data_IF_783956328423
#
_entry.id   IF_783956328423
#
_cell.length_a   1.000
_cell.length_b   1.000
_cell.length_c   1.000
_cell.angle_alpha   90.00
_cell.angle_beta   90.00
_cell.angle_gamma   90.00
#
_symmetry.space_group_name_H-M   'P 1'
#
loop_
_entity.id
_entity.type
_entity.pdbx_description
1 polymer ?
#
# COMPACT_ATOMS: atom_id res chain seq x y z
N UNK A 1 9.63 -1.41 -10.82
CA UNK A 1 9.79 -2.12 -12.30
C UNK A 1 11.36 -2.02 -13.06
N UNK A 2 12.25 -1.74 -12.77
CA UNK A 2 13.65 -1.89 -13.65
C UNK A 2 13.94 -2.85 -12.15
N UNK A 3 14.23 -2.69 -10.78
CA UNK A 3 14.80 -3.30 -10.11
C UNK A 3 13.99 -4.70 -10.35
N UNK A 4 12.78 -5.08 -10.39
CA UNK A 4 12.33 -6.66 -10.34
C UNK A 4 12.56 -6.87 -12.14
N UNK A 5 12.86 -6.38 -13.04
CA UNK A 5 13.22 -7.15 -14.14
C UNK A 5 14.60 -7.55 -14.16
N UNK A 6 14.97 -6.45 -13.94
CA UNK A 6 16.89 -6.94 -13.83
C UNK A 6 17.08 -7.88 -12.59
N UNK A 7 16.50 -7.74 -11.50
CA UNK A 7 16.57 -8.89 -10.79
C UNK A 7 15.90 -10.13 -11.01
N UNK A 8 15.26 -9.93 -11.92
CA UNK A 8 14.38 -11.63 -12.40
C UNK A 8 15.55 -11.74 -13.20
N UNK A 9 15.82 -11.07 -14.37
CA UNK A 9 16.79 -11.82 -15.67
C UNK A 9 18.19 -12.10 -14.73
N UNK A 10 18.45 -11.58 -13.40
CA UNK A 10 19.89 -11.96 -12.98
C UNK A 10 19.88 -12.99 -12.39
N UNK A 11 18.66 -13.17 -12.01
CA UNK A 11 18.46 -14.53 -11.14
C UNK A 11 18.17 -15.89 -12.23
N UNK A 12 17.45 -15.97 -13.29
CA UNK A 12 17.53 -16.54 -13.82
C UNK A 12 18.64 -16.80 -15.51
N UNK A 13 18.87 -15.85 -15.46
CA UNK A 13 20.22 -16.12 -16.81
C UNK A 13 21.33 -16.73 -16.20
N UNK A 14 22.02 -17.39 -16.47
CA UNK A 14 22.97 -18.85 -16.44
C UNK A 14 22.76 -19.50 -15.01
N UNK A 15 21.59 -19.42 -14.67
CA UNK A 15 21.05 -19.82 -13.26
C UNK A 15 21.49 -19.39 -12.15
N UNK A 16 21.77 -18.10 -12.26
CA UNK A 16 22.02 -16.67 -11.57
C UNK A 16 23.31 -16.41 -11.94
N UNK A 17 23.01 -14.79 -11.70
CA UNK A 17 24.36 -13.81 -11.44
C UNK A 17 23.96 -13.20 -10.30
N UNK A 18 24.92 -11.98 -9.84
CA UNK A 18 25.03 -11.30 -8.88
C UNK A 18 24.86 -9.82 -9.91
N UNK A 19 23.89 -8.90 -9.07
CA UNK A 19 23.24 -7.92 -9.46
C UNK A 19 23.26 -6.76 -7.97
N UNK A 20 23.11 -5.89 -8.66
CA UNK A 20 23.06 -4.26 -7.76
C UNK A 20 21.84 -3.61 -7.85
N UNK A 21 21.31 -2.84 -7.21
CA UNK A 21 20.54 -2.67 -7.08
C UNK A 21 20.92 -0.73 -7.07
N UNK A 22 20.38 0.40 -7.93
CA UNK A 22 20.70 1.25 -7.94
C UNK A 22 19.58 2.14 -7.89
N UNK A 23 18.22 2.22 -7.28
CA UNK A 23 17.26 2.71 -7.04
C UNK A 23 16.91 4.30 -7.26
N UNK A 24 16.40 4.68 -7.90
CA UNK A 24 16.07 5.92 -8.86
C UNK A 24 14.73 6.64 -8.42
N UNK A 25 13.57 5.82 -7.45
CA UNK A 25 12.89 6.59 -7.12
C UNK A 25 12.40 5.84 -5.89
N UNK A 26 11.96 7.16 -4.70
CA UNK A 26 11.54 7.14 -3.87
C UNK A 26 11.13 5.62 -3.25
N UNK A 27 10.22 5.24 -3.93
CA UNK A 27 9.47 4.06 -3.92
C UNK A 27 10.25 2.78 -3.96
N UNK A 28 11.47 2.89 -4.92
CA UNK A 28 12.29 2.15 -5.04
C UNK A 28 13.42 1.80 -4.11
N UNK A 29 13.84 2.99 -3.28
CA UNK A 29 14.94 3.30 -2.56
C UNK A 29 14.04 2.78 -1.41
N UNK A 30 13.04 2.69 -0.44
CA UNK A 30 11.84 2.59 0.39
C UNK A 30 11.69 1.21 0.28
N UNK A 31 11.38 0.46 -0.63
CA UNK A 31 10.51 -1.18 -0.92
C UNK A 31 10.95 -1.26 -1.90
N UNK A 32 11.02 -1.71 -2.96
CA UNK A 32 10.94 -2.47 -3.96
C UNK A 32 12.64 -2.95 -4.31
N UNK A 33 13.51 -2.03 -3.92
CA UNK A 33 15.14 -2.98 -4.52
C UNK A 33 15.69 -3.22 -3.02
N UNK A 34 14.81 -3.65 -1.67
CA UNK A 34 14.76 -4.29 -0.55
C UNK A 34 13.95 -5.53 -0.11
N UNK A 35 14.80 -6.77 -0.18
CA UNK A 35 13.86 -8.07 -0.18
C UNK A 35 14.10 -9.09 -0.98
N UNK A 36 14.74 -8.89 -2.29
CA UNK A 36 14.61 -9.55 -3.24
C UNK A 36 13.47 -10.31 -3.91
N UNK A 37 12.59 -10.02 -3.71
CA UNK A 37 11.23 -10.15 -4.30
C UNK A 37 11.63 -9.70 -6.27
N UNK A 38 11.54 -10.67 -7.05
CA UNK A 38 11.94 -9.92 -8.55
C UNK A 38 10.86 -11.22 -9.69
N UNK A 39 10.37 -10.31 -10.46
CA UNK A 39 9.68 -10.70 -11.72
C UNK A 39 8.78 -10.18 -12.24
N UNK A 40 8.26 -10.46 -13.30
CA UNK A 40 7.51 -9.41 -14.20
C UNK A 40 5.56 -10.02 -14.52
N UNK A 41 5.33 -9.22 -14.83
CA UNK A 41 3.72 -9.19 -14.87
C UNK A 41 3.59 -9.93 -16.13
N UNK A 42 2.27 -10.95 -16.41
CA UNK A 42 2.02 -11.95 -17.52
C UNK A 42 0.40 -11.01 -17.72
N UNK A 43 -0.32 -11.42 -18.76
CA UNK A 43 -1.65 -10.76 -18.87
C UNK A 43 -2.95 -11.51 -18.19
N UNK A 44 -2.22 -12.51 -16.85
CA UNK A 44 -3.20 -12.87 -15.94
C UNK A 44 -2.96 -12.09 -15.18
N UNK A 45 -2.22 -11.41 -14.61
CA UNK A 45 -1.91 -10.69 -13.29
C UNK A 45 -0.22 -9.60 -13.07
N UNK A 46 0.01 -8.93 -12.34
CA UNK A 46 0.57 -8.28 -11.96
C UNK A 46 1.77 -9.15 -10.72
N UNK A 47 2.99 -9.55 -11.66
CA UNK A 47 4.21 -10.11 -10.61
C UNK A 47 3.86 -11.52 -10.29
N UNK A 48 3.39 -12.04 -11.74
CA UNK A 48 2.85 -13.73 -11.51
C UNK A 48 3.82 -14.39 -11.54
N UNK A 49 5.10 -14.14 -12.25
CA UNK A 49 6.62 -15.02 -12.79
C UNK A 49 7.67 -14.36 -12.08
N UNK A 50 8.32 -14.66 -11.27
CA UNK A 50 9.24 -14.28 -10.33
C UNK A 50 10.00 -15.64 -9.97
N UNK A 51 11.06 -14.99 -9.09
CA UNK A 51 12.19 -15.51 -8.49
C UNK A 51 12.52 -14.73 -7.12
N UNK A 52 12.71 -15.52 -6.00
CA UNK A 52 13.51 -14.12 -5.01
C UNK A 52 15.16 -14.61 -5.28
N UNK A 53 15.73 -13.76 -5.41
CA UNK A 53 16.88 -13.31 -5.68
C UNK A 53 17.58 -12.10 -4.91
N UNK A 54 17.75 -12.12 -4.47
CA UNK A 54 19.02 -11.09 -3.36
C UNK A 54 20.11 -10.34 -4.06
N UNK A 55 20.15 -8.92 -4.39
CA UNK A 55 21.21 -7.96 -4.61
C UNK A 55 22.34 -8.36 -3.66
N UNK A 56 23.41 -7.63 -4.42
CA UNK A 56 24.87 -8.19 -3.83
C UNK A 56 24.88 -6.20 -2.72
N UNK A 57 24.55 -5.46 -3.40
CA UNK A 57 24.14 -4.61 -2.92
C UNK A 57 23.19 -3.67 -3.65
N UNK A 58 22.76 -2.75 -2.24
CA UNK A 58 21.54 -1.89 -2.93
C UNK A 58 22.57 -0.23 -2.65
N UNK A 59 22.35 0.32 -3.73
CA UNK A 59 22.99 1.79 -3.57
C UNK A 59 21.65 2.69 -3.91
N UNK A 60 21.40 3.83 -2.64
CA UNK A 60 20.38 4.58 -2.31
C UNK A 60 20.99 5.71 -2.36
N UNK A 61 21.86 6.31 -3.78
CA UNK A 61 21.70 7.77 -3.87
C UNK A 61 20.58 8.95 -3.81
N UNK A 62 19.95 9.56 -2.56
CA UNK A 62 19.65 10.22 -2.44
C UNK A 62 19.40 11.11 -3.20
N UNK A 63 20.13 11.95 -3.72
CA UNK A 63 20.68 13.46 -4.52
C UNK A 63 19.78 12.59 -5.88
N UNK A 64 19.32 11.52 -6.15
CA UNK A 64 18.84 11.28 -7.56
C UNK A 64 17.27 12.06 -7.40
N UNK A 65 17.11 11.50 -6.32
CA UNK A 65 15.53 12.26 -5.98
C UNK A 65 15.19 13.64 -6.45
N UNK A 66 16.24 14.42 -6.11
CA UNK A 66 15.85 15.48 -6.48
C UNK A 66 15.51 16.01 -8.43
N UNK A 67 16.00 14.98 -8.80
CA UNK A 67 15.39 14.83 -10.38
C UNK A 67 13.91 14.52 -10.76
N UNK A 68 13.05 13.67 -9.61
CA UNK A 68 12.06 12.66 -9.59
C UNK A 68 11.01 13.50 -9.54
N UNK A 69 9.57 13.24 -10.94
CA UNK A 69 8.91 14.16 -11.10
C UNK A 69 7.77 13.70 -9.38
N UNK A 70 7.64 15.15 -8.98
CA UNK A 70 7.10 15.50 -7.54
C UNK A 70 5.52 13.98 -7.26
N UNK A 71 5.09 14.23 -8.23
CA UNK A 71 3.77 12.92 -8.46
C UNK A 71 4.36 11.74 -7.95
N UNK A 72 5.47 11.03 -8.52
CA UNK A 72 6.10 9.67 -8.07
C UNK A 72 6.73 9.49 -6.87
N UNK A 73 7.65 10.96 -6.30
CA UNK A 73 7.82 10.96 -5.14
C UNK A 73 6.49 10.80 -4.31
N UNK A 74 5.57 11.70 -4.21
CA UNK A 74 4.39 11.92 -3.22
C UNK A 74 4.06 9.98 -3.40
N UNK A 75 4.01 9.65 -4.64
CA UNK A 75 3.82 7.98 -4.41
C UNK A 75 4.55 7.15 -3.95
N UNK A 76 5.82 7.36 -3.91
CA UNK A 76 7.04 6.42 -3.28
C UNK A 76 6.64 7.22 -1.54
N UNK A 77 6.11 8.05 -0.96
CA UNK A 77 6.09 8.55 0.42
C UNK A 77 4.86 7.59 0.93
N UNK A 78 3.99 7.01 0.41
CA UNK A 78 2.72 5.87 0.85
C UNK A 78 3.39 5.26 1.06
N UNK A 79 4.68 4.98 0.78
CA UNK A 79 5.14 3.38 1.03
C UNK A 79 6.10 3.73 2.56
N UNK A 80 6.35 4.82 2.55
CA UNK A 80 7.18 5.68 3.93
C UNK A 80 6.38 5.38 4.52
N UNK A 81 4.61 6.34 5.01
CA UNK A 81 3.52 6.35 5.67
C UNK A 81 3.45 5.15 5.91
N UNK A 82 3.34 3.76 5.57
CA UNK A 82 3.00 2.53 5.74
C UNK A 82 3.91 1.35 6.46
N UNK A 83 5.65 2.10 6.68
CA UNK A 83 5.97 1.03 8.06
C UNK A 83 5.09 2.50 8.87
N UNK A 84 5.66 3.21 9.07
CA UNK A 84 5.08 3.62 9.97
C UNK A 84 3.56 3.45 10.88
N UNK A 85 3.36 3.14 9.96
CA UNK A 85 1.45 2.29 9.74
C UNK A 85 1.17 0.73 10.54
N UNK A 86 2.06 0.21 10.15
CA UNK A 86 2.16 -1.21 10.29
C UNK A 86 3.11 -1.36 11.62
N UNK A 87 3.89 -1.14 12.24
CA UNK A 87 4.90 -1.23 13.27
C UNK A 87 5.85 -0.44 14.17
N UNK A 88 5.83 0.97 13.31
CA UNK A 88 6.50 2.15 13.82
C UNK A 88 5.69 3.53 14.12
N UNK A 89 5.10 3.61 14.87
CA UNK A 89 4.24 4.35 15.32
C UNK A 89 5.15 5.95 15.88
N UNK A 90 6.26 5.74 16.44
CA UNK A 90 6.56 6.51 16.58
C UNK A 90 7.41 7.70 15.03
N UNK A 91 7.76 6.36 13.86
CA UNK A 91 8.30 7.66 12.63
C UNK A 91 6.96 7.72 11.83
N UNK A 92 5.96 7.12 12.46
CA UNK A 92 4.93 7.93 11.60
C UNK A 92 4.27 9.20 12.44
N UNK A 93 4.67 9.57 13.66
CA UNK A 93 4.47 10.49 14.46
C UNK A 93 5.51 11.73 14.04
N UNK A 94 6.72 11.31 13.66
CA UNK A 94 8.44 11.87 13.50
C UNK A 94 7.29 12.23 11.79
N UNK A 95 7.23 11.74 10.59
CA UNK A 95 6.59 11.93 9.40
C UNK A 95 5.59 13.22 9.59
N UNK A 96 4.53 12.85 10.36
CA UNK A 96 3.85 14.20 10.37
C UNK A 96 4.44 15.34 10.75
N UNK A 97 5.74 15.82 11.29
CA UNK A 97 6.40 16.83 11.64
C UNK A 97 7.40 17.28 10.57
N UNK A 98 7.54 16.19 10.37
CA UNK A 98 8.95 15.98 9.25
C UNK A 98 8.93 16.10 8.02
N UNK A 99 8.02 15.09 7.00
CA UNK A 99 7.04 15.17 5.72
C UNK A 99 7.90 16.52 4.67
N UNK A 100 7.55 17.95 5.37
CA UNK A 100 8.33 18.85 4.48
C UNK A 100 10.00 18.82 3.97
N UNK A 101 10.77 18.63 5.17
CA UNK A 101 12.24 18.69 4.61
C UNK A 101 12.00 16.92 4.16
N UNK A 102 11.50 15.85 4.23
CA UNK A 102 11.53 15.25 3.88
C UNK A 102 11.83 15.26 2.05
N UNK A 103 11.03 15.89 1.81
CA UNK A 103 10.67 16.71 0.51
C UNK A 103 11.83 17.74 -0.40
N UNK A 104 12.36 18.36 0.92
CA UNK A 104 12.96 19.17 0.53
C UNK A 104 14.90 19.00 0.47
N UNK A 105 14.82 17.48 1.02
CA UNK A 105 16.30 16.91 0.51
C UNK A 105 17.33 17.12 1.17
N UNK A 106 16.79 17.00 2.77
CA UNK A 106 17.72 17.74 4.06
C UNK A 106 17.87 16.36 4.27
N UNK A 107 18.51 15.95 5.59
CA UNK A 107 19.44 14.92 6.23
C UNK A 107 17.25 14.00 6.83
N UNK A 108 16.56 14.85 7.00
CA UNK A 108 15.11 13.93 6.96
C UNK A 108 14.75 13.25 5.81
N UNK A 109 15.00 13.37 4.82
CA UNK A 109 14.96 12.59 3.44
C UNK A 109 15.80 11.49 3.80
N UNK A 110 17.07 11.27 3.85
CA UNK A 110 18.13 9.84 4.01
C UNK A 110 17.87 9.47 5.53
N UNK A 111 16.85 10.02 6.65
CA UNK A 111 16.42 9.15 7.80
C UNK A 111 15.73 8.54 7.61
N UNK A 112 14.94 9.06 6.50
CA UNK A 112 12.84 8.83 6.50
C UNK A 112 13.03 7.20 5.46
N UNK A 113 14.05 7.24 4.63
CA UNK A 113 14.75 6.00 3.69
C UNK A 113 15.37 4.94 4.36
N UNK A 114 16.13 5.56 5.35
CA UNK A 114 16.69 4.53 6.41
C UNK A 114 16.12 3.99 7.39
N UNK A 115 15.17 4.72 7.94
CA UNK A 115 14.19 3.79 9.03
C UNK A 115 13.16 3.27 8.06
N UNK A 116 12.93 3.28 6.66
CA UNK A 116 11.84 2.19 5.99
C UNK A 116 13.19 1.06 5.41
N UNK A 117 14.03 1.42 5.58
CA UNK A 117 14.93 0.27 4.93
C UNK A 117 15.31 -0.82 6.11
N UNK A 118 15.84 0.29 7.42
CA UNK A 118 15.26 -0.74 8.31
C UNK A 118 14.21 -1.76 8.56
N UNK A 119 12.92 -0.84 8.71
CA UNK A 119 11.71 -1.66 8.31
C UNK A 119 11.54 -2.89 7.87
N UNK A 120 11.97 -2.97 6.00
CA UNK A 120 11.76 -3.61 5.25
C UNK A 120 12.60 -4.68 5.82
N UNK A 121 14.30 -4.63 5.79
CA UNK A 121 14.63 -5.52 6.37
C UNK A 121 14.65 -6.36 7.29
N UNK A 122 13.91 -5.65 8.48
CA UNK A 122 13.80 -6.33 9.57
C UNK A 122 12.95 -7.61 9.29
N UNK A 123 11.49 -7.45 8.61
CA UNK A 123 10.40 -8.14 8.48
C UNK A 123 10.98 -9.14 6.99
N UNK A 124 11.75 -8.89 6.39
CA UNK A 124 12.54 -9.70 5.37
C UNK A 124 13.42 -10.69 6.07
N UNK A 125 13.99 -10.53 7.01
CA UNK A 125 15.15 -10.76 8.25
C UNK A 125 13.89 -12.47 8.83
N UNK A 126 13.25 -12.38 9.33
CA UNK A 126 11.64 -12.62 9.93
C UNK A 126 11.15 -13.65 8.57
N UNK A 127 10.88 -13.32 7.24
CA UNK A 127 10.17 -14.12 6.75
C UNK A 127 10.43 -13.83 5.63
N UNK A 128 11.77 -14.22 4.69
CA UNK A 128 11.86 -13.85 3.60
C UNK A 128 11.30 -14.34 2.06
N UNK A 129 10.57 -15.45 2.58
CA UNK A 129 9.52 -15.98 1.52
C UNK A 129 7.52 -15.94 1.70
N UNK A 130 7.74 -14.76 2.54
CA UNK A 130 6.48 -14.56 2.78
C UNK A 130 6.02 -15.12 3.05
N UNK A 131 5.44 -15.74 4.13
CA UNK A 131 4.94 -16.95 4.49
C UNK A 131 4.10 -16.96 5.90
N UNK A 132 4.47 -15.55 6.70
CA UNK A 132 3.88 -15.27 8.01
C UNK A 132 3.89 -13.88 7.94
N UNK A 133 4.61 -13.09 8.89
CA UNK A 133 4.89 -11.85 9.13
C UNK A 133 4.67 -10.80 7.79
N UNK A 134 5.76 -11.23 7.19
CA UNK A 134 5.63 -10.46 5.91
C UNK A 134 4.95 -9.79 4.72
N UNK A 135 3.12 -10.53 5.48
CA UNK A 135 2.20 -9.98 4.27
C UNK A 135 2.17 -8.79 5.30
N UNK A 136 2.17 -8.34 6.34
CA UNK A 136 1.84 -7.06 7.18
C UNK A 136 2.63 -6.00 6.16
N UNK A 137 3.45 -6.40 4.98
CA UNK A 137 3.50 -5.22 3.92
C UNK A 137 3.04 -4.77 3.24
N UNK A 138 1.66 -5.27 3.06
CA UNK A 138 0.44 -5.56 2.09
C UNK A 138 -0.38 -4.67 2.99
N UNK A 139 -0.38 -4.02 4.02
CA UNK A 139 -1.28 -2.97 4.35
C UNK A 139 -1.93 -1.24 3.35
N UNK A 140 -3.55 -1.37 3.42
CA UNK A 140 -3.78 -0.92 2.14
C UNK A 140 -3.27 -1.58 0.76
N UNK A 141 -2.95 -2.29 0.47
CA UNK A 141 -2.45 -3.46 -1.12
C UNK A 141 -3.44 -3.95 -1.32
N UNK A 142 -4.44 -4.37 -0.21
CA UNK A 142 -5.37 -5.44 -1.01
C UNK A 142 -6.45 -4.14 -1.63
N UNK A 143 -6.73 -3.40 -1.32
CA UNK A 143 -7.74 -2.07 -1.59
C UNK A 143 -7.03 -1.63 -2.80
N UNK A 144 -5.76 -1.00 -2.64
CA UNK A 144 -4.91 -0.73 -3.72
C UNK A 144 -4.90 -1.42 -5.15
N UNK A 145 -4.71 -2.59 -4.80
CA UNK A 145 -4.87 -3.79 -6.22
C UNK A 145 -5.99 -3.74 -6.72
N UNK A 146 -7.14 -3.50 -6.07
CA UNK A 146 -8.12 -4.11 -6.63
C UNK A 146 -8.51 -2.55 -7.47
N UNK A 147 -8.14 -1.08 -6.90
CA UNK A 147 -8.14 0.24 -7.67
C UNK A 147 -7.31 0.57 -8.57
N UNK A 148 -6.21 -0.21 -8.86
CA UNK A 148 -4.97 -0.26 -9.57
C UNK A 148 -5.43 -1.39 -11.15
N UNK A 149 -6.53 -2.65 -10.48
CA UNK A 149 -6.82 -3.81 -11.94
C UNK A 149 -8.20 -2.67 -12.19
N UNK A 150 -8.85 -2.17 -11.70
CA UNK A 150 -9.83 -1.05 -12.23
C UNK A 150 -10.04 0.24 -12.81
N UNK A 151 -8.75 1.01 -12.70
CA UNK A 151 -8.36 1.77 -13.43
C UNK A 151 -7.45 0.82 -14.68
N UNK A 152 -7.40 -0.44 -14.82
CA UNK A 152 -6.67 -1.01 -16.24
C UNK A 152 -4.86 -0.62 -15.90
N UNK A 153 -4.35 -0.87 -14.65
CA UNK A 153 -2.89 -0.28 -14.83
C UNK A 153 -2.66 1.20 -15.26
N UNK A 154 -3.81 1.68 -15.81
CA UNK A 154 -3.91 3.31 -16.78
C UNK A 154 -2.87 4.01 -15.55
N UNK A 155 -1.14 4.47 -15.69
CA UNK A 155 -0.77 5.14 -14.57
C UNK A 155 -0.87 6.55 -14.85
N UNK A 156 -2.10 7.02 -16.49
CA UNK A 156 -2.56 8.75 -15.87
C UNK A 156 -3.27 8.77 -15.35
N UNK A 157 -4.10 7.75 -14.88
CA UNK A 157 -5.35 7.41 -13.75
C UNK A 157 -4.95 7.05 -12.47
N UNK A 158 -3.81 6.02 -12.01
CA UNK A 158 -3.65 5.69 -10.76
C UNK A 158 -2.30 5.15 -10.35
N UNK A 159 -1.38 5.95 -10.17
CA UNK A 159 -0.07 5.00 -9.87
C UNK A 159 0.09 4.02 -8.93
N UNK A 160 0.82 3.28 -8.18
CA UNK A 160 0.66 2.74 -7.53
C UNK A 160 0.46 2.96 -6.20
N UNK A 161 1.76 3.75 -5.39
CA UNK A 161 1.69 4.72 -4.25
C UNK A 161 0.14 5.34 -3.72
N UNK A 162 -0.22 5.71 -5.13
CA UNK A 162 -1.81 6.20 -5.27
C UNK A 162 -3.13 5.69 -4.31
N UNK A 163 -2.65 4.60 -5.54
CA UNK A 163 -3.55 3.32 -5.00
C UNK A 163 -3.45 2.53 -3.28
N UNK A 164 -2.32 2.71 -3.12
CA UNK A 164 -1.64 2.13 -1.63
C UNK A 164 -2.48 2.93 -0.96
N UNK A 165 -2.00 4.65 -0.70
CA UNK A 165 -2.31 5.82 -0.18
C UNK A 165 -3.96 5.48 -0.15
N UNK A 166 -4.48 5.43 -0.80
CA UNK A 166 -5.73 5.20 -0.61
C UNK A 166 -6.63 3.95 -0.29
N UNK A 167 -5.93 3.05 -0.15
CA UNK A 167 -6.06 1.57 0.35
C UNK A 167 -5.93 1.77 1.74
N UNK A 168 -4.70 2.26 2.48
CA UNK A 168 -4.61 2.72 3.77
C UNK A 168 -5.61 3.35 4.34
N UNK A 169 -6.02 4.47 3.75
CA UNK A 169 -7.12 4.94 4.66
C UNK A 169 -8.64 4.50 4.10
N UNK A 170 -8.59 3.52 2.96
CA UNK A 170 -10.00 2.28 3.60
C UNK A 170 -9.53 1.44 4.13
N UNK A 171 -8.25 0.66 4.91
CA UNK A 171 -7.95 -0.34 5.71
C UNK A 171 -8.24 0.56 6.89
N UNK A 172 -7.85 1.54 7.22
CA UNK A 172 -8.52 2.48 8.61
C UNK A 172 -9.64 2.30 8.54
N UNK A 173 -10.39 3.19 8.01
CA UNK A 173 -11.61 3.15 7.94
C UNK A 173 -12.59 1.87 8.10
N UNK A 174 -12.34 1.02 7.10
CA UNK A 174 -12.65 -0.40 7.20
C UNK A 174 -12.37 -0.46 8.91
N UNK A 175 -11.14 -0.79 9.46
CA UNK A 175 -10.94 -1.32 11.04
C UNK A 175 -11.75 -0.18 11.80
N UNK A 176 -11.99 0.59 11.60
CA UNK A 176 -13.24 1.24 12.61
C UNK A 176 -14.45 0.66 12.29
N UNK A 177 -14.77 0.92 10.92
CA UNK A 177 -15.95 0.59 11.07
C UNK A 177 -16.42 -0.70 11.68
N UNK A 178 -15.36 -1.81 11.92
CA UNK A 178 -15.55 -3.18 12.19
C UNK A 178 -15.26 -2.85 14.19
N UNK A 179 -15.26 -2.06 14.36
CA UNK A 179 -15.13 -1.44 16.48
C UNK A 179 -13.56 -2.31 16.50
N UNK A 180 -12.86 -1.86 15.29
CA UNK A 180 -11.30 -2.34 15.70
C UNK A 180 -10.15 -1.56 16.02
N UNK A 181 -10.22 -0.02 15.96
CA UNK A 181 -9.47 0.69 15.60
C UNK A 181 -10.44 2.45 15.96
N UNK A 182 -9.97 3.02 16.69
CA UNK A 182 -10.38 4.71 16.76
C UNK A 182 -10.83 5.31 15.23
N UNK A 183 -11.77 5.31 15.14
CA UNK A 183 -12.35 6.73 14.15
C UNK A 183 -11.10 8.09 14.01
N UNK A 184 -10.56 8.23 15.03
CA UNK A 184 -9.47 9.45 14.83
C UNK A 184 -8.49 8.95 14.64
N UNK A 185 -7.76 7.73 14.20
CA UNK A 185 -6.68 7.29 13.90
C UNK A 185 -7.17 6.97 12.25
N UNK A 186 -7.57 6.82 12.07
CA UNK A 186 -8.41 6.74 10.69
C UNK A 186 -8.10 8.45 10.26
N UNK A 187 -9.06 9.21 10.83
CA UNK A 187 -8.67 10.73 10.62
C UNK A 187 -7.75 10.93 10.14
N UNK A 188 -6.95 11.08 11.78
CA UNK A 188 -5.21 11.10 11.41
C UNK A 188 -4.41 11.10 10.20
N UNK A 189 -4.89 9.24 9.67
CA UNK A 189 -3.75 8.95 8.58
C UNK A 189 -4.68 9.85 7.62
N UNK A 190 -5.98 10.10 7.26
CA UNK A 190 -6.05 10.67 6.25
C UNK A 190 -5.84 12.17 5.99
N UNK A 191 -5.81 12.63 7.40
CA UNK A 191 -4.81 14.15 7.50
C UNK A 191 -3.90 14.55 6.90
N UNK A 192 -2.95 13.23 6.93
CA UNK A 192 -1.30 12.99 6.90
C UNK A 192 -1.40 12.96 5.22
N UNK A 193 -1.89 11.84 4.98
CA UNK A 193 -1.77 11.68 3.19
C UNK A 193 -2.19 12.34 2.55
N UNK A 194 -3.16 13.50 3.06
CA UNK A 194 -3.46 14.78 2.43
C UNK A 194 -2.88 16.32 2.33
N UNK A 195 -1.87 16.05 3.83
CA UNK A 195 -0.89 17.21 3.75
C UNK A 195 0.25 16.91 2.84
N UNK A 196 0.77 15.58 2.89
CA UNK A 196 1.70 15.69 1.54
C UNK A 196 0.90 15.43 0.37
N UNK A 197 -0.29 15.98 0.10
CA UNK A 197 -0.53 15.72 -1.44
C UNK A 197 -1.36 14.48 -2.02
N UNK A 198 -1.11 13.22 -1.08
CA UNK A 198 -1.54 12.01 -1.49
C UNK A 198 -3.30 11.92 -1.94
N UNK A 199 -3.18 11.38 -3.00
CA UNK A 199 -4.72 10.56 -2.98
C UNK A 199 -5.37 10.08 -1.93
N UNK A 200 -6.55 10.15 -1.08
CA UNK A 200 -6.56 9.17 0.02
C UNK A 200 -8.37 8.50 -0.07
N UNK A 201 -8.81 9.15 -1.03
CA UNK A 201 -10.42 8.69 -1.39
C UNK A 201 -10.82 7.70 -2.58
N UNK A 202 -11.49 7.21 -3.25
CA UNK A 202 -11.80 6.44 -4.20
C UNK A 202 -12.12 7.10 -5.27
N UNK A 203 -12.92 8.71 -4.81
CA UNK A 203 -13.40 9.96 -5.34
C UNK A 203 -12.07 11.07 -6.03
N UNK A 204 -10.85 10.87 -5.55
CA UNK A 204 -9.80 11.45 -5.83
C UNK A 204 -9.07 10.93 -7.06
N UNK A 205 -9.66 9.94 -7.57
CA UNK A 205 -9.28 8.58 -8.96
C UNK A 205 -9.70 9.54 -10.06
N UNK A 206 -8.81 9.90 -11.03
CA UNK A 206 -9.77 10.50 -12.26
C UNK A 206 -11.07 9.21 -12.76
N UNK A 207 -11.80 9.46 -13.48
CA UNK A 207 -12.53 9.10 -14.27
C UNK A 207 -13.38 7.98 -13.53
N UNK A 208 -14.09 7.22 -14.58
CA UNK A 208 -15.05 6.40 -13.64
C UNK A 208 -14.84 5.14 -13.12
N UNK A 209 -15.02 5.09 -11.60
CA UNK A 209 -14.95 3.44 -11.18
C UNK A 209 -15.82 2.32 -11.22
N UNK A 210 -15.94 1.49 -11.41
CA UNK A 210 -16.92 0.26 -11.65
C UNK A 210 -17.80 0.42 -10.12
N UNK A 211 -18.65 -0.90 -10.57
CA UNK A 211 -19.45 -0.88 -9.22
C UNK A 211 -18.82 -1.60 -8.08
N UNK A 212 -19.19 -1.39 -6.58
CA UNK A 212 -18.99 -2.25 -5.55
C UNK A 212 -18.66 -4.06 -5.90
N UNK A 213 -19.15 -4.46 -6.61
CA UNK A 213 -19.50 -6.11 -7.04
C UNK A 213 -18.02 -6.32 -7.78
N UNK A 214 -17.90 -5.58 -9.02
CA UNK A 214 -16.59 -5.34 -9.61
C UNK A 214 -15.54 -5.03 -8.74
N UNK A 215 -15.54 -4.01 -7.83
CA UNK A 215 -14.01 -3.79 -7.28
C UNK A 215 -13.89 -4.90 -6.35
N UNK A 216 -14.90 -5.44 -5.66
CA UNK A 216 -15.09 -7.01 -4.69
C UNK A 216 -14.15 -8.16 -5.30
N UNK A 217 -15.07 -8.37 -7.00
CA UNK A 217 -14.24 -9.35 -7.50
C UNK A 217 -12.89 -8.93 -8.04
N UNK A 218 -12.36 -7.79 -8.46
CA UNK A 218 -10.49 -7.48 -7.96
C UNK A 218 -10.11 -8.18 -6.83
N UNK A 219 -10.56 -7.34 -5.51
CA UNK A 219 -10.14 -8.17 -4.14
C UNK A 219 -9.59 -9.78 -4.30
N UNK A 220 -11.36 -10.44 -4.92
CA UNK A 220 -11.60 -11.61 -4.92
C UNK A 220 -10.04 -12.88 -5.48
N UNK A 221 -9.85 -11.44 -6.45
CA UNK A 221 -8.95 -12.65 -7.73
C UNK A 221 -7.14 -12.75 -7.07
N UNK A 222 -7.04 -11.12 -6.55
CA UNK A 222 -5.69 -11.33 -5.79
C UNK A 222 -5.05 -11.84 -4.91
N UNK A 223 -6.16 -12.98 -4.38
CA UNK A 223 -5.83 -13.81 -3.08
C UNK A 223 -6.69 -15.33 -3.76
N UNK A 224 -5.57 -16.29 -3.56
CA UNK A 224 -6.43 -17.57 -3.75
C UNK A 224 -6.95 -17.90 -2.48
N UNK A 225 -8.57 -17.58 -2.87
CA UNK A 225 -9.88 -17.35 -1.59
C UNK A 225 -9.54 -19.26 -1.26
N UNK A 226 -8.97 -19.56 -0.19
CA UNK A 226 -9.47 -20.78 0.90
C UNK A 226 -10.90 -20.67 0.51
N UNK A 227 -11.99 -20.70 0.58
CA UNK A 227 -13.69 -21.26 1.42
C UNK A 227 -14.05 -20.02 1.54
N UNK A 228 -14.04 -18.76 0.74
CA UNK A 228 -14.80 -17.73 0.81
C UNK A 228 -14.37 -16.96 1.84
N UNK A 229 -13.20 -17.13 2.63
CA UNK A 229 -12.91 -16.26 3.22
C UNK A 229 -11.81 -15.24 2.49
N UNK A 230 -12.06 -13.75 3.28
CA UNK A 230 -10.88 -13.08 2.57
C UNK A 230 -9.69 -12.74 3.56
N UNK A 231 -8.76 -12.62 3.08
CA UNK A 231 -7.32 -11.76 4.18
C UNK A 231 -7.04 -10.71 4.06
N UNK A 232 -7.17 -9.46 5.03
CA UNK A 232 -6.78 -8.26 4.83
C UNK A 232 -5.72 -8.60 6.08
N UNK A 233 -4.90 -7.23 5.79
CA UNK A 233 -4.25 -6.59 6.68
C UNK A 233 -4.74 -4.74 7.14
N UNK A 234 -5.40 -5.04 8.27
CA UNK A 234 -6.26 -4.34 9.52
C UNK A 234 -5.74 -3.99 10.48
N UNK A 235 -6.11 -2.92 10.89
CA UNK A 235 -5.31 -2.36 12.47
C UNK A 235 -6.03 -2.02 13.59
N UNK A 236 -5.54 -2.15 14.71
CA UNK A 236 -6.39 -1.76 15.79
C UNK A 236 -5.46 -0.15 16.17
N UNK A 237 -4.78 0.62 15.69
CA UNK A 237 -4.38 1.80 16.12
C UNK A 237 -3.06 2.10 15.01
N UNK A 238 -2.79 3.09 15.18
CA UNK A 238 -1.06 3.55 13.57
C UNK A 238 -0.32 2.84 15.30
N UNK A 239 0.17 1.84 14.12
CA UNK A 239 1.70 1.14 14.68
C UNK A 239 1.29 -0.42 14.79
N UNK A 240 -0.37 -0.75 14.96
CA UNK A 240 -0.79 -1.80 15.39
C UNK A 240 -1.37 -3.06 14.04
N UNK A 241 -0.90 -2.57 13.01
CA UNK A 241 -1.45 -3.18 11.59
C UNK A 241 -1.44 -5.29 12.03
N UNK A 242 -2.30 -5.98 11.41
CA UNK A 242 -2.05 -7.47 12.05
C UNK A 242 -3.09 -8.20 10.85
N UNK A 243 -2.91 -9.32 10.85
CA UNK A 243 -3.39 -9.96 9.57
C UNK A 243 -4.74 -10.25 9.68
N UNK A 244 -5.82 -9.89 9.49
CA UNK A 244 -7.44 -10.40 9.64
C UNK A 244 -7.97 -11.23 8.66
N UNK A 245 -8.38 -12.85 9.43
CA UNK A 245 -8.28 -13.52 8.33
C UNK A 245 -9.98 -13.85 8.13
N UNK A 246 -10.54 -14.33 7.33
CA UNK A 246 -11.74 -15.01 7.65
C UNK A 246 -13.24 -13.52 7.45
N UNK A 247 -12.67 -12.48 6.99
CA UNK A 247 -13.26 -11.23 6.65
C UNK A 247 -14.60 -11.50 5.37
N UNK A 248 -15.89 -11.05 6.04
CA UNK A 248 -16.87 -11.84 5.12
C UNK A 248 -17.04 -10.85 3.48
N UNK A 249 -17.23 -11.35 2.86
CA UNK A 249 -17.23 -10.74 2.09
C UNK A 249 -18.59 -9.35 1.44
N UNK A 250 -19.33 -9.93 2.34
CA UNK A 250 -20.47 -9.08 2.71
C UNK A 250 -20.17 -7.50 2.94
N UNK A 251 -19.01 -7.60 3.70
CA UNK A 251 -18.96 -6.72 4.86
C UNK A 251 -18.24 -5.92 4.05
N UNK A 252 -17.53 -5.97 3.46
CA UNK A 252 -16.18 -5.11 2.06
C UNK A 252 -17.21 -4.79 1.27
N UNK A 253 -18.43 -5.56 0.73
CA UNK A 253 -19.07 -5.22 -0.49
C UNK A 253 -20.15 -3.92 0.13
N UNK A 254 -20.73 -3.91 0.99
CA UNK A 254 -21.17 -2.89 1.99
C UNK A 254 -20.71 -1.73 2.17
N UNK A 255 -19.42 -1.47 2.37
CA UNK A 255 -17.52 -1.03 3.00
C UNK A 255 -17.76 -0.60 1.96
N UNK A 256 -17.80 -0.72 0.46
CA UNK A 256 -17.28 -0.12 -0.84
C UNK A 256 -18.42 0.34 -1.19
N UNK A 257 -19.90 -0.09 -1.31
CA UNK A 257 -20.81 0.84 -1.75
C UNK A 257 -20.87 2.08 -1.12
N UNK A 258 -20.63 1.90 0.64
CA UNK A 258 -20.70 3.23 0.85
C UNK A 258 -19.70 4.49 0.85
N UNK A 259 -18.47 4.05 0.58
CA UNK A 259 -17.18 4.65 0.19
C UNK A 259 -17.01 5.10 -1.62
N UNK A 260 -17.91 4.65 -2.06
CA UNK A 260 -18.02 5.13 -3.73
C UNK A 260 -18.58 6.41 -4.16
N UNK A 261 -17.68 6.98 -5.09
CA UNK A 261 -17.83 7.95 -6.06
C UNK A 261 -19.88 8.52 -5.57
N UNK A 262 -20.41 9.34 -5.51
CA UNK A 262 -21.82 9.19 -6.15
C UNK A 262 -22.88 8.89 -5.47
N UNK A 263 -22.19 7.99 -4.46
CA UNK A 263 -24.21 7.72 -3.85
C UNK A 263 -23.98 8.94 -2.24
N UNK A 264 -25.74 9.01 -2.38
CA UNK A 264 -25.98 10.21 -1.31
C UNK A 264 -25.50 9.32 -0.21
N UNK A 265 -24.74 10.10 1.01
CA UNK A 265 -25.38 9.59 2.37
C UNK A 265 -26.21 8.86 2.96
N UNK A 266 -26.55 7.72 3.12
CA UNK A 266 -27.69 7.12 3.70
C UNK A 266 -27.92 7.78 5.14
N UNK A 267 -29.47 8.59 5.24
CA UNK A 267 -29.66 9.13 6.39
C UNK A 267 -29.86 8.05 7.63
N UNK A 268 -29.25 8.78 8.84
CA UNK A 268 -29.17 7.63 10.09
C UNK A 268 -31.01 7.57 10.24
N UNK A 269 -30.63 6.42 10.28
CA UNK A 269 -31.89 5.63 10.47
C UNK A 269 -33.49 6.15 11.21
N UNK A 270 -34.49 6.35 10.40
CA UNK A 270 -35.68 6.78 11.10
C UNK A 270 -36.19 5.21 12.09
N UNK A 271 -35.87 6.06 13.44
CA UNK A 271 -36.44 5.04 14.42
C UNK A 271 -38.03 4.76 13.85
N UNK A 272 -38.60 3.79 13.48
CA UNK A 272 -39.79 3.27 13.72
C UNK A 272 -40.50 3.30 15.06
N UNK A 273 -41.28 4.37 14.81
CA UNK A 273 -42.42 4.56 16.12
C UNK A 273 -43.04 3.72 15.97
N UNK A 274 -43.42 2.62 17.34
CA UNK A 274 -44.49 1.69 17.11
C UNK A 274 -45.60 2.23 17.33
N UNK A 275 -46.74 1.75 17.39
CA UNK A 275 -48.08 2.70 17.59
C UNK A 275 -48.31 1.66 18.97
N UNK A 276 -49.03 2.25 20.11
CA UNK A 276 -49.31 1.98 21.49
C UNK A 276 -50.68 3.07 21.51
#
# INVERSE_FOLDING_TARGET
VIGDLAGFAAGIVRRGMNFVQVPTSLLAQVDSSVGGKTGINSARGKNLVGVFHQPKLVLADTEVLDTLPIRDFRAGYAELAKYGLIDRPDFFAWLEENWGQVFAGGPERAEAIAEACRAKADVVARDEFETGDRALLNLGHTFGHALEAATHYDSARLVHGEGVAIGMALAYRFSSRLNLASPDDAARVEAHLRAVGLPWRMADIPGELPDAEALLAFITQDKKVSRGALTFILTRGIGQAFIAKDVPGSEVLSFLRENRPGQPKGSPGQQKSRPG
#
